data_IF_299123551430
#
_entry.id   IF_299123551430
#
_cell.length_a   1.000
_cell.length_b   1.000
_cell.length_c   1.000
_cell.angle_alpha   90.00
_cell.angle_beta   90.00
_cell.angle_gamma   90.00
#
_symmetry.space_group_name_H-M   'P 1'
#
loop_
_entity.id
_entity.type
_entity.pdbx_description
1 polymer ?
#
# COMPACT_ATOMS: atom_id res chain seq x y z
N UNK A 1 -31.99 6.49 -47.94
CA UNK A 1 -30.43 6.82 -48.07
C UNK A 1 -30.12 7.38 -46.60
N UNK A 2 -30.66 8.38 -45.39
CA UNK A 2 -29.76 8.72 -44.14
C UNK A 2 -29.91 7.50 -43.20
N UNK A 3 -30.80 6.42 -43.66
CA UNK A 3 -30.67 5.33 -42.27
C UNK A 3 -29.50 4.09 -42.54
N UNK A 4 -29.36 4.11 -44.03
CA UNK A 4 -28.27 3.66 -44.13
C UNK A 4 -26.72 4.00 -43.72
N UNK A 5 -26.34 5.44 -44.25
CA UNK A 5 -25.32 5.82 -43.80
C UNK A 5 -25.44 6.14 -42.02
N UNK A 6 -26.67 6.16 -41.18
CA UNK A 6 -26.11 6.27 -40.02
C UNK A 6 -26.14 4.77 -39.41
N UNK A 7 -26.62 3.59 -40.22
CA UNK A 7 -26.31 2.66 -39.75
C UNK A 7 -24.70 1.80 -40.21
N UNK A 8 -24.13 2.43 -41.19
CA UNK A 8 -22.78 1.95 -41.57
C UNK A 8 -21.97 2.93 -40.54
N UNK A 9 -22.02 4.08 -39.97
CA UNK A 9 -21.15 4.83 -39.36
C UNK A 9 -21.28 4.32 -37.91
N UNK A 10 -22.46 3.69 -37.62
CA UNK A 10 -22.34 2.94 -36.30
C UNK A 10 -21.81 1.44 -36.24
N UNK A 11 -21.71 0.71 -37.20
CA UNK A 11 -20.66 -0.23 -37.18
C UNK A 11 -19.23 0.17 -37.41
N UNK A 12 -18.95 1.28 -38.43
CA UNK A 12 -17.59 2.04 -38.52
C UNK A 12 -16.76 2.26 -36.81
N UNK A 13 -17.95 2.82 -36.17
CA UNK A 13 -17.44 2.60 -34.91
C UNK A 13 -17.23 1.65 -34.18
N UNK A 14 -18.09 0.97 -34.42
CA UNK A 14 -17.82 -0.63 -33.45
C UNK A 14 -16.74 -1.37 -34.05
N UNK A 15 -16.33 -1.12 -35.20
CA UNK A 15 -14.83 -1.67 -35.31
C UNK A 15 -13.46 -0.87 -35.04
N UNK A 16 -14.15 0.19 -34.70
CA UNK A 16 -12.73 1.07 -34.64
C UNK A 16 -12.88 1.02 -32.72
N UNK A 17 -13.41 0.42 -32.02
CA UNK A 17 -13.46 0.26 -30.62
C UNK A 17 -12.16 -0.75 -30.15
N UNK A 18 -11.40 -1.78 -31.19
CA UNK A 18 -10.47 -2.22 -30.32
C UNK A 18 -9.46 -1.42 -30.32
N UNK A 19 -8.77 -0.41 -31.61
CA UNK A 19 -8.02 0.44 -31.39
C UNK A 19 -8.13 1.49 -30.90
N UNK A 20 -9.18 2.21 -30.35
CA UNK A 20 -8.77 2.76 -29.24
C UNK A 20 -8.99 1.73 -27.76
N UNK A 21 -9.05 0.74 -27.39
CA UNK A 21 -8.86 0.02 -26.49
C UNK A 21 -7.04 -0.20 -26.21
N UNK A 22 -6.63 -0.62 -27.36
CA UNK A 22 -5.29 -0.59 -26.67
C UNK A 22 -4.82 0.81 -26.57
N UNK A 23 -4.83 2.28 -27.08
CA UNK A 23 -4.59 3.69 -26.99
C UNK A 23 -4.69 3.54 -25.47
N UNK A 24 -5.72 3.76 -24.64
CA UNK A 24 -6.24 3.36 -23.10
C UNK A 24 -5.61 2.94 -22.24
N UNK A 25 -4.54 1.90 -22.57
CA UNK A 25 -4.02 1.51 -22.02
C UNK A 25 -1.94 1.74 -21.64
N UNK A 26 -1.56 3.26 -21.87
CA UNK A 26 -0.62 3.77 -21.67
C UNK A 26 -0.69 3.77 -20.33
N UNK A 27 -0.49 3.60 -19.10
CA UNK A 27 -0.02 4.27 -18.30
C UNK A 27 0.29 5.43 -18.08
N UNK A 28 -0.15 6.27 -17.59
CA UNK A 28 -0.40 8.00 -17.49
C UNK A 28 1.13 8.19 -17.13
N UNK A 29 2.18 8.29 -18.27
CA UNK A 29 3.50 8.34 -17.83
C UNK A 29 4.48 7.07 -18.86
N UNK A 30 4.09 6.57 -18.99
CA UNK A 30 5.01 5.29 -20.13
C UNK A 30 6.13 4.79 -19.20
N UNK A 31 6.85 4.38 -19.40
CA UNK A 31 7.81 2.94 -18.28
C UNK A 31 8.31 3.99 -17.38
N UNK A 32 8.32 4.94 -17.26
CA UNK A 32 8.51 6.02 -15.94
C UNK A 32 6.95 5.58 -15.05
N UNK A 33 6.00 5.75 -15.73
CA UNK A 33 4.50 5.86 -14.76
C UNK A 33 4.58 4.40 -14.63
N UNK A 34 5.08 3.46 -15.29
CA UNK A 34 4.77 1.74 -14.83
C UNK A 34 5.71 1.84 -13.24
N UNK A 35 6.88 2.29 -13.68
CA UNK A 35 7.86 1.80 -12.06
C UNK A 35 7.04 2.82 -10.77
N UNK A 36 6.47 3.35 -11.49
CA UNK A 36 6.59 4.50 -10.11
C UNK A 36 5.09 3.86 -9.78
N UNK A 37 3.94 3.24 -10.80
CA UNK A 37 3.31 2.65 -10.13
C UNK A 37 3.37 1.27 -9.25
N UNK A 38 4.58 0.74 -10.08
CA UNK A 38 5.18 -0.46 -9.15
C UNK A 38 5.52 -0.61 -7.71
N UNK A 39 5.76 0.45 -7.73
CA UNK A 39 6.63 0.90 -6.67
C UNK A 39 5.72 1.63 -5.31
N UNK A 40 4.83 2.31 -6.04
CA UNK A 40 3.66 2.53 -5.29
C UNK A 40 2.78 1.03 -4.78
N UNK A 41 2.74 0.60 -5.49
CA UNK A 41 1.94 -1.25 -5.61
C UNK A 41 2.31 -2.07 -4.50
N UNK A 42 3.81 -2.25 -4.42
CA UNK A 42 4.89 -2.65 -4.10
C UNK A 42 4.68 -1.89 -2.13
N UNK A 43 4.71 -1.11 -2.15
CA UNK A 43 5.10 0.25 -1.02
C UNK A 43 3.27 -0.40 -0.28
N UNK A 44 2.58 -0.28 -0.60
CA UNK A 44 1.32 -0.84 -0.33
C UNK A 44 1.10 -2.22 0.01
N UNK A 45 1.42 -2.64 -0.14
CA UNK A 45 0.79 -3.95 -0.77
C UNK A 45 1.03 -4.85 -0.21
N UNK A 46 3.31 -4.52 -0.12
CA UNK A 46 4.12 -5.70 0.98
C UNK A 46 5.03 -4.56 1.63
N UNK A 47 5.32 -3.82 1.58
CA UNK A 47 6.47 -3.03 3.04
C UNK A 47 5.67 -2.26 4.02
N UNK A 48 4.62 -1.32 4.06
CA UNK A 48 3.83 -1.26 4.78
C UNK A 48 3.36 -2.40 5.75
N UNK A 49 2.45 -2.93 4.97
CA UNK A 49 2.02 -4.68 5.81
C UNK A 49 3.23 -4.87 6.33
N UNK A 50 4.36 -5.54 6.30
CA UNK A 50 5.87 -6.05 6.42
C UNK A 50 6.58 -5.66 7.63
N UNK A 51 6.14 -4.05 7.79
CA UNK A 51 6.90 -3.26 8.64
C UNK A 51 6.14 -3.04 9.66
N UNK A 52 4.47 -3.25 9.47
CA UNK A 52 3.29 -3.16 10.19
C UNK A 52 3.59 -4.33 11.19
N UNK A 53 3.63 -5.48 10.74
CA UNK A 53 3.53 -6.75 11.11
C UNK A 53 5.00 -6.87 12.16
N UNK A 54 6.04 -6.18 11.59
CA UNK A 54 7.36 -6.36 12.41
C UNK A 54 7.09 -5.54 13.76
N UNK A 55 6.98 -4.31 13.65
CA UNK A 55 6.21 -3.20 14.91
C UNK A 55 5.17 -4.45 15.66
N UNK A 56 4.52 -4.86 15.15
CA UNK A 56 3.50 -5.69 15.86
C UNK A 56 4.14 -6.58 16.94
N UNK A 57 5.47 -7.83 16.39
CA UNK A 57 5.94 -8.70 17.05
C UNK A 57 7.14 -7.92 17.76
N UNK A 58 7.79 -6.70 17.78
CA UNK A 58 8.30 -5.92 18.76
C UNK A 58 6.79 -5.52 20.10
N UNK A 59 6.42 -5.21 19.82
CA UNK A 59 5.33 -4.60 20.74
C UNK A 59 4.81 -5.87 21.66
N UNK A 60 4.52 -6.96 20.90
CA UNK A 60 4.48 -8.32 21.84
C UNK A 60 5.87 -8.66 22.57
N UNK A 61 6.81 -8.50 21.98
CA UNK A 61 8.36 -8.61 22.51
C UNK A 61 8.31 -8.24 23.92
N UNK A 62 7.75 -6.87 23.38
CA UNK A 62 7.82 -5.67 24.95
C UNK A 62 6.81 -6.07 25.97
N UNK A 63 5.89 -6.68 25.54
CA UNK A 63 4.63 -6.62 26.40
C UNK A 63 5.34 -8.03 27.19
N UNK A 64 5.85 -9.25 26.46
CA UNK A 64 6.42 -10.12 27.26
C UNK A 64 7.64 -10.21 28.36
N UNK A 65 8.21 -8.80 27.81
CA UNK A 65 9.65 -8.34 28.90
C UNK A 65 8.83 -7.24 30.07
N UNK A 66 7.51 -6.74 29.82
CA UNK A 66 7.24 -5.86 30.71
C UNK A 66 6.90 -7.14 31.37
N UNK A 67 5.52 -7.75 31.07
CA UNK A 67 4.87 -8.53 32.14
C UNK A 67 5.27 -9.86 32.45
N UNK A 68 5.88 -10.42 32.13
CA UNK A 68 6.15 -12.29 32.69
C UNK A 68 7.42 -12.39 32.70
N UNK A 69 8.99 -11.45 31.75
CA UNK A 69 10.11 -11.80 31.65
C UNK A 69 10.15 -10.65 33.26
N UNK A 70 10.10 -9.21 33.66
CA UNK A 70 10.11 -7.85 34.39
C UNK A 70 9.35 -8.33 35.66
N UNK A 71 9.09 -9.47 36.40
CA UNK A 71 8.20 -9.64 37.41
C UNK A 71 9.78 -9.26 38.93
N UNK A 72 10.53 -9.64 38.23
CA UNK A 72 11.49 -8.95 39.62
C UNK A 72 13.14 -7.95 39.20
N UNK A 73 12.77 -7.78 37.74
CA UNK A 73 13.87 -7.17 37.18
C UNK A 73 13.20 -5.63 36.45
N UNK A 74 13.74 -4.81 37.52
CA UNK A 74 13.05 -3.65 37.12
C UNK A 74 13.72 -2.64 35.37
N UNK A 75 14.84 -4.03 35.01
CA UNK A 75 15.63 -3.02 33.67
C UNK A 75 14.55 -3.82 32.52
N UNK A 76 14.43 -4.95 33.00
CA UNK A 76 13.65 -6.05 31.78
C UNK A 76 12.11 -5.36 31.56
N UNK A 77 12.13 -4.71 32.66
CA UNK A 77 10.46 -3.74 32.62
C UNK A 77 10.26 -2.52 31.91
N UNK A 78 11.47 -1.78 32.63
CA UNK A 78 11.87 -0.93 31.67
C UNK A 78 11.94 -0.97 29.88
N UNK A 79 12.67 -2.15 29.69
CA UNK A 79 13.24 -2.22 28.37
C UNK A 79 11.91 -2.18 27.73
N UNK A 80 11.35 -3.15 28.52
CA UNK A 80 9.56 -3.66 27.47
C UNK A 80 8.91 -2.54 27.65
N UNK A 81 8.94 -2.09 28.11
CA UNK A 81 8.13 -0.56 27.99
C UNK A 81 8.35 0.70 27.04
N UNK A 82 9.76 0.31 26.83
CA UNK A 82 10.28 1.09 25.84
C UNK A 82 9.98 0.48 24.54
N UNK A 83 9.84 -0.80 24.19
CA UNK A 83 9.57 -1.40 23.15
C UNK A 83 8.60 -0.82 22.84
N UNK A 84 7.25 -1.35 23.21
CA UNK A 84 6.03 -1.28 23.07
C UNK A 84 6.04 0.43 22.72
N UNK A 85 6.83 1.46 23.53
CA UNK A 85 6.77 2.94 23.36
C UNK A 85 6.91 2.64 21.44
N UNK A 86 7.96 2.56 21.48
CA UNK A 86 8.78 2.85 20.28
C UNK A 86 8.10 1.95 19.01
N UNK A 87 7.38 0.68 19.01
CA UNK A 87 6.49 -0.05 18.33
C UNK A 87 5.38 1.08 18.21
N UNK A 88 4.65 1.72 19.04
CA UNK A 88 3.21 2.43 19.43
C UNK A 88 3.55 3.78 18.36
N UNK A 89 4.96 4.05 18.49
CA UNK A 89 5.48 5.94 17.52
C UNK A 89 5.64 5.43 16.71
N UNK A 90 6.52 3.92 16.40
CA UNK A 90 6.39 3.41 15.02
C UNK A 90 5.25 3.16 13.81
N UNK A 91 4.31 2.88 14.79
CA UNK A 91 2.73 2.76 13.96
C UNK A 91 2.37 4.21 14.04
N UNK A 92 2.39 4.98 14.31
CA UNK A 92 1.83 6.42 14.46
C UNK A 92 2.43 7.30 13.41
N UNK A 93 3.96 6.64 13.41
CA UNK A 93 4.49 7.89 12.72
C UNK A 93 4.10 7.19 10.64
N UNK A 94 4.18 5.65 10.58
CA UNK A 94 3.34 5.25 9.54
C UNK A 94 2.12 5.70 9.14
N UNK A 95 0.77 5.86 10.10
CA UNK A 95 -0.08 6.28 9.70
C UNK A 95 0.05 8.01 9.15
N UNK A 96 0.45 8.66 9.96
CA UNK A 96 0.60 9.96 10.03
C UNK A 96 1.32 10.52 7.98
N UNK A 97 2.08 9.48 8.09
CA UNK A 97 3.30 9.68 6.55
C UNK A 97 1.85 9.00 5.50
N UNK A 98 1.36 7.73 5.79
CA UNK A 98 0.70 7.34 5.00
C UNK A 98 -1.06 8.43 4.44
N UNK A 99 -1.06 8.18 5.49
CA UNK A 99 -3.04 8.93 5.20
C UNK A 99 -2.90 10.66 4.71
N UNK A 100 -2.01 10.58 4.15
CA UNK A 100 -2.09 11.44 3.35
C UNK A 100 -1.98 11.75 1.71
N UNK A 101 -1.74 10.63 1.78
CA UNK A 101 -1.55 9.49 0.22
C UNK A 101 -2.68 9.49 -0.09
#
# INVERSE_FOLDING_TARGET
MKKFLTHAAASASLLLTPFVTFAQFAPSGGNFGTLLTDILNFSTSVLIPFILAIGFLVFVWGMFRYFIAGGADEGARENGKNLMIYATLGFVLIIILWGVV
#
